data_IF_562874699906
#
_entry.id   IF_562874699906
#
_cell.length_a   1.000
_cell.length_b   1.000
_cell.length_c   1.000
_cell.angle_alpha   90.00
_cell.angle_beta   90.00
_cell.angle_gamma   90.00
#
_symmetry.space_group_name_H-M   'P 1'
#
loop_
_entity.id
_entity.type
_entity.pdbx_description
1 polymer ?
#
# COMPACT_ATOMS: atom_id res chain seq x y z
N UNK A 1 21.42 -25.97 18.89
CA UNK A 1 21.15 -25.36 17.14
C UNK A 1 20.30 -24.70 17.23
N UNK A 2 20.54 -23.40 17.11
CA UNK A 2 19.01 -22.35 17.20
C UNK A 2 18.86 -21.93 15.68
N UNK A 3 17.56 -22.91 16.15
CA UNK A 3 16.61 -22.57 14.46
C UNK A 3 16.37 -21.22 14.89
N UNK A 4 17.28 -20.46 14.01
CA UNK A 4 17.05 -18.85 13.15
C UNK A 4 15.64 -18.88 12.46
N UNK A 5 14.69 -18.42 13.67
CA UNK A 5 13.57 -18.21 13.19
C UNK A 5 13.57 -17.54 11.97
N UNK A 6 13.21 -18.10 10.64
CA UNK A 6 13.48 -17.37 9.38
C UNK A 6 12.17 -15.99 8.80
N UNK A 7 13.13 -15.25 9.64
CA UNK A 7 12.88 -13.77 9.46
C UNK A 7 11.31 -13.08 8.09
N UNK A 8 10.64 -12.99 9.10
CA UNK A 8 9.09 -12.33 8.63
C UNK A 8 8.91 -10.91 8.58
N UNK A 9 10.22 -10.58 7.27
CA UNK A 9 10.06 -8.97 6.74
C UNK A 9 9.83 -8.80 5.66
N UNK A 10 9.83 -8.23 5.30
CA UNK A 10 9.27 -8.01 3.27
C UNK A 10 10.22 -7.52 3.11
N UNK A 11 10.58 -8.33 1.49
CA UNK A 11 12.08 -8.10 1.16
C UNK A 11 11.99 -6.65 0.25
N UNK A 12 13.37 -6.03 0.04
CA UNK A 12 12.95 -4.88 -1.33
C UNK A 12 12.98 -5.28 -2.21
N UNK A 13 11.71 -5.15 -2.94
CA UNK A 13 11.88 -4.97 -4.54
C UNK A 13 12.25 -4.80 -5.28
N UNK A 14 12.72 -5.23 -6.74
CA UNK A 14 13.21 -4.27 -7.57
C UNK A 14 12.54 -3.36 -8.35
N UNK A 15 13.11 -2.47 -9.08
CA UNK A 15 12.06 -1.30 -9.55
C UNK A 15 11.44 -2.15 -10.29
N UNK A 16 9.93 -2.25 -10.67
CA UNK A 16 8.98 -2.42 -11.39
C UNK A 16 9.89 -2.93 -13.24
N UNK A 17 10.36 -2.48 -14.14
CA UNK A 17 11.05 -2.78 -15.25
C UNK A 17 12.60 -3.35 -14.81
N UNK A 18 13.02 -3.97 -13.71
CA UNK A 18 13.83 -5.02 -13.58
C UNK A 18 13.33 -6.32 -12.29
N UNK A 19 11.73 -6.35 -12.84
CA UNK A 19 11.34 -7.16 -12.01
C UNK A 19 11.47 -8.44 -13.38
N UNK A 20 11.57 -9.81 -12.98
CA UNK A 20 11.49 -10.88 -13.76
C UNK A 20 9.59 -10.99 -14.10
N UNK A 21 9.89 -11.43 -15.31
CA UNK A 21 8.51 -11.17 -16.35
C UNK A 21 7.54 -12.11 -15.66
N UNK A 22 7.74 -13.04 -15.27
CA UNK A 22 7.03 -14.06 -14.67
C UNK A 22 6.68 -13.23 -13.25
N UNK A 23 7.10 -12.36 -12.70
CA UNK A 23 6.90 -11.95 -11.31
C UNK A 23 6.23 -10.78 -11.62
N UNK A 24 5.98 -9.91 -12.63
CA UNK A 24 5.23 -9.12 -12.72
C UNK A 24 3.81 -9.43 -12.65
N UNK A 25 3.30 -10.22 -13.17
CA UNK A 25 1.47 -10.53 -12.58
C UNK A 25 1.39 -10.65 -11.32
N UNK A 26 2.19 -10.66 -10.63
CA UNK A 26 2.04 -10.13 -8.62
C UNK A 26 2.52 -9.04 -8.23
N UNK A 27 2.99 -8.14 -9.24
CA UNK A 27 3.06 -6.51 -9.09
C UNK A 27 1.75 -5.71 -8.77
N UNK A 28 1.51 -5.03 -7.39
CA UNK A 28 0.58 -4.33 -7.36
C UNK A 28 0.72 -3.17 -6.94
N UNK A 29 0.57 -2.17 -7.15
CA UNK A 29 0.86 -0.63 -7.14
C UNK A 29 -0.04 -0.07 -6.20
N UNK A 30 0.23 1.01 -5.04
CA UNK A 30 -0.98 1.22 -4.15
C UNK A 30 -1.19 2.59 -3.75
N UNK A 31 -2.19 3.24 -3.65
CA UNK A 31 -1.91 4.50 -2.97
C UNK A 31 -3.26 5.56 -2.47
N UNK A 32 -3.45 5.92 -1.40
CA UNK A 32 -4.15 6.17 -0.31
C UNK A 32 -4.09 8.19 -0.19
N UNK A 33 -5.55 8.27 -0.61
CA UNK A 33 -5.92 10.18 -1.07
C UNK A 33 -7.11 9.98 -0.13
N UNK A 34 -6.74 11.08 0.56
CA UNK A 34 -7.74 11.59 1.53
C UNK A 34 -8.39 13.62 1.14
N UNK A 35 -9.59 13.77 1.24
CA UNK A 35 -9.99 15.10 0.53
C UNK A 35 -11.00 15.44 1.51
N UNK A 36 -11.65 16.71 1.91
CA UNK A 36 -12.43 17.30 2.52
C UNK A 36 -13.55 17.11 0.99
N UNK A 37 -14.84 16.90 1.62
CA UNK A 37 -16.30 17.03 0.61
C UNK A 37 -17.14 17.54 1.06
N UNK A 38 -17.49 19.17 0.85
CA UNK A 38 -18.26 19.80 1.76
C UNK A 38 -17.94 19.63 3.12
N UNK A 39 -18.35 19.30 4.00
CA UNK A 39 -18.31 18.99 5.56
C UNK A 39 -17.48 17.83 5.88
N UNK A 40 -17.61 16.77 5.21
CA UNK A 40 -17.20 15.52 5.33
C UNK A 40 -15.56 15.52 5.02
N UNK A 41 -14.29 14.28 5.57
CA UNK A 41 -13.70 14.16 5.45
C UNK A 41 -13.72 12.98 4.35
N UNK A 42 -13.21 12.65 3.79
CA UNK A 42 -13.45 10.67 2.86
C UNK A 42 -12.01 10.88 2.46
N UNK A 43 -11.37 9.37 2.37
CA UNK A 43 -10.54 8.41 2.34
C UNK A 43 -10.61 7.51 1.02
N UNK A 44 -9.91 7.27 0.00
CA UNK A 44 -9.57 6.47 -0.62
C UNK A 44 -8.44 5.89 -0.93
N UNK A 45 -8.30 4.14 -0.87
CA UNK A 45 -7.38 3.65 -1.07
C UNK A 45 -7.94 2.59 -2.19
N UNK A 46 -6.49 2.80 -2.98
CA UNK A 46 -6.54 2.13 -4.66
C UNK A 46 -5.36 1.06 -4.59
N UNK A 47 -5.69 0.22 -5.15
CA UNK A 47 -5.07 -0.89 -5.93
C UNK A 47 -4.78 -0.59 -7.56
N UNK A 48 -3.89 -0.94 -8.08
CA UNK A 48 -3.50 -0.88 -9.31
C UNK A 48 -2.86 -1.80 -9.72
N UNK A 49 -3.64 -3.24 -10.59
CA UNK A 49 -2.29 -4.22 -11.15
C UNK A 49 -1.82 -3.92 -12.92
N UNK A 50 -0.42 -3.86 -12.72
CA UNK A 50 -0.18 -3.04 -14.48
C UNK A 50 -0.31 -4.52 -15.52
N UNK A 51 -0.37 -5.38 -14.75
CA UNK A 51 -0.51 -6.69 -15.81
C UNK A 51 -2.04 -6.93 -16.24
N UNK A 52 -2.90 -6.88 -15.20
CA UNK A 52 -4.41 -7.18 -15.56
C UNK A 52 -4.96 -5.73 -16.17
N UNK A 53 -4.80 -4.53 -16.09
CA UNK A 53 -4.84 -3.26 -16.32
C UNK A 53 -6.11 -2.90 -15.02
N UNK A 54 -6.41 -2.93 -14.04
CA UNK A 54 -7.74 -3.30 -13.12
C UNK A 54 -7.15 -2.49 -12.14
N UNK A 55 -7.85 -1.45 -11.69
CA UNK A 55 -8.06 -0.94 -10.15
C UNK A 55 -8.96 -1.13 -9.41
N UNK A 56 -8.58 -1.49 -8.14
CA UNK A 56 -9.50 -1.64 -7.30
C UNK A 56 -9.71 -0.84 -6.15
N UNK A 57 -10.59 -0.47 -5.73
CA UNK A 57 -10.27 0.75 -4.53
C UNK A 57 -11.19 0.66 -3.68
N UNK A 58 -11.40 1.43 -2.26
CA UNK A 58 -12.16 1.41 -0.94
C UNK A 58 -12.28 2.73 -0.99
N UNK A 59 -13.37 3.46 -0.51
CA UNK A 59 -13.79 4.26 0.12
C UNK A 59 -14.36 4.95 1.48
N UNK A 60 -14.30 5.82 2.37
CA UNK A 60 -14.75 5.95 3.36
C UNK A 60 -14.90 7.68 3.64
N UNK A 61 -15.49 7.39 5.19
CA UNK A 61 -15.07 8.61 6.10
C UNK A 61 -14.33 9.05 6.63
N UNK A 62 -14.40 10.25 7.47
CA UNK A 62 -13.51 10.53 8.91
C UNK A 62 -12.01 10.25 9.15
N UNK A 63 -11.57 9.57 8.15
CA UNK A 63 -9.98 9.04 8.26
C UNK A 63 -9.36 9.79 7.18
N UNK A 64 -7.49 9.92 7.72
CA UNK A 64 -6.48 10.33 6.95
C UNK A 64 -5.91 9.91 5.67
N UNK A 65 -5.40 10.39 5.29
CA UNK A 65 -4.26 9.85 3.77
C UNK A 65 -3.76 9.09 4.21
N UNK A 66 -3.23 9.12 5.39
CA UNK A 66 -2.20 7.88 5.96
C UNK A 66 -2.80 6.45 6.60
N UNK A 67 -4.25 6.57 6.81
CA UNK A 67 -5.12 5.38 6.61
C UNK A 67 -5.56 5.08 5.22
N UNK A 68 -5.34 5.97 4.64
CA UNK A 68 -6.09 5.68 3.09
C UNK A 68 -4.89 4.35 2.07
N UNK A 69 -3.80 4.71 2.76
CA UNK A 69 -2.57 4.24 2.58
C UNK A 69 -2.49 2.74 3.03
N UNK A 70 -2.23 2.97 4.31
CA UNK A 70 -2.71 1.94 4.81
C UNK A 70 -3.89 0.65 4.40
N UNK A 71 -4.84 1.25 4.57
CA UNK A 71 -5.95 0.27 3.84
C UNK A 71 -5.70 0.02 2.09
N UNK A 72 -4.79 0.49 1.26
CA UNK A 72 -4.39 -0.05 -0.12
C UNK A 72 -3.76 -1.44 0.54
N UNK A 73 -2.76 -1.06 1.08
CA UNK A 73 -1.91 -2.35 1.52
C UNK A 73 -3.28 -4.01 1.78
N UNK A 74 -4.13 -3.18 2.70
CA UNK A 74 -4.87 -4.27 3.35
C UNK A 74 -5.69 -4.71 1.85
N UNK A 75 -6.36 -3.75 1.03
CA UNK A 75 -7.07 -4.40 -0.07
C UNK A 75 -6.11 -4.80 -1.10
N UNK A 76 -4.50 -4.48 -1.36
CA UNK A 76 -3.79 -5.34 -2.23
C UNK A 76 -3.61 -6.82 -1.16
N UNK A 77 -3.43 -6.84 -0.11
CA UNK A 77 -3.44 -8.59 0.42
C UNK A 77 -5.07 -9.22 0.30
N UNK A 78 -5.85 -8.60 0.58
CA UNK A 78 -7.38 -9.12 -0.19
C UNK A 78 -7.62 -9.76 -1.90
N UNK A 79 -6.64 -8.69 -2.17
CA UNK A 79 -6.46 -9.32 -3.96
C UNK A 79 -5.67 -10.86 -4.16
N UNK A 80 -4.59 -10.46 -3.28
CA UNK A 80 -3.71 -11.36 -3.73
C UNK A 80 -4.39 -12.86 -2.43
N UNK A 81 -5.16 -12.60 -1.58
CA UNK A 81 -6.05 -13.70 -1.06
C UNK A 81 -6.92 -14.53 -2.25
N UNK A 82 -7.56 -13.75 -2.45
CA UNK A 82 -8.73 -14.63 -3.59
C UNK A 82 -7.76 -14.50 -4.50
N UNK A 83 -7.02 -13.88 -5.09
CA UNK A 83 -6.11 -15.13 -6.19
C UNK A 83 -5.15 -16.21 -5.84
N UNK A 84 -4.78 -16.48 -4.37
CA UNK A 84 -4.60 -17.55 -4.13
C UNK A 84 -2.82 -17.15 -4.57
N UNK A 85 -2.15 -15.72 -4.20
CA UNK A 85 -0.92 -15.32 -4.65
C UNK A 85 -0.05 -15.77 -3.91
N UNK A 86 0.28 -16.41 -4.07
CA UNK A 86 1.64 -16.95 -3.03
C UNK A 86 2.90 -16.10 -2.66
N UNK A 87 3.34 -15.01 -4.03
CA UNK A 87 4.60 -13.80 -3.54
C UNK A 87 3.65 -12.83 -4.65
N UNK A 88 4.24 -11.26 -3.41
CA UNK A 88 3.35 -10.39 -3.88
C UNK A 88 4.72 -9.37 -3.71
N UNK A 89 4.18 -8.31 -4.90
CA UNK A 89 5.32 -7.30 -5.13
C UNK A 89 4.70 -6.33 -4.70
N UNK A 90 4.58 -5.33 -3.95
CA UNK A 90 4.49 -4.27 -3.77
C UNK A 90 4.72 -2.83 -3.84
N UNK A 91 4.26 -2.16 -4.55
CA UNK A 91 4.69 -0.64 -4.72
C UNK A 91 3.64 0.41 -4.05
N UNK A 92 4.57 0.78 -3.75
CA UNK A 92 3.74 2.16 -2.33
C UNK A 92 4.68 3.69 -2.84
N UNK A 93 4.07 4.58 -2.74
CA UNK A 93 4.33 6.13 -2.58
C UNK A 93 4.40 6.39 -1.13
N UNK A 94 3.90 5.53 -0.35
CA UNK A 94 4.01 5.93 1.44
C UNK A 94 5.39 5.15 2.25
N UNK A 95 6.26 6.40 2.33
CA UNK A 95 7.74 5.97 2.91
C UNK A 95 7.15 5.40 4.24
N UNK A 96 5.97 6.03 5.35
CA UNK A 96 5.14 4.72 6.52
C UNK A 96 5.37 3.37 5.99
N UNK A 97 4.61 3.55 5.11
CA UNK A 97 3.77 1.62 4.78
C UNK A 97 5.49 1.05 4.10
N UNK A 98 6.56 1.52 3.33
CA UNK A 98 7.34 0.66 3.09
C UNK A 98 8.47 0.56 4.69
N UNK A 99 8.38 1.35 5.20
CA UNK A 99 9.41 1.37 6.72
C UNK A 99 8.65 0.39 7.28
N UNK A 100 7.41 0.01 7.55
CA UNK A 100 6.61 -0.33 8.32
C UNK A 100 6.86 -2.23 7.62
N UNK A 101 6.71 -2.31 6.46
CA UNK A 101 6.87 -3.46 5.91
C UNK A 101 8.12 -4.07 5.91
N UNK A 102 9.19 -3.15 5.66
CA UNK A 102 10.72 -3.82 5.93
C UNK A 102 11.16 -4.00 7.50
N UNK A 103 10.50 -3.59 8.08
CA UNK A 103 11.47 -3.93 9.72
C UNK A 103 10.05 -3.39 10.70
N UNK A 104 9.12 -2.11 10.69
CA UNK A 104 8.70 -1.72 11.81
C UNK A 104 8.03 -2.74 12.48
N UNK A 105 7.23 -3.78 11.43
CA UNK A 105 5.97 -4.35 12.02
C UNK A 105 6.60 -5.47 12.72
N UNK A 106 7.59 -6.42 12.45
CA UNK A 106 8.68 -6.87 14.36
C UNK A 106 9.28 -6.30 14.97
N UNK A 107 9.21 -4.78 14.71
CA UNK A 107 9.93 -3.80 16.03
C UNK A 107 8.28 -4.03 16.67
N UNK A 108 7.73 -3.89 16.72
CA UNK A 108 6.25 -3.05 17.31
C UNK A 108 5.38 -4.95 17.58
N UNK A 109 5.44 -6.15 16.87
CA UNK A 109 5.45 -7.02 17.55
C UNK A 109 5.71 -7.22 18.83
N UNK A 110 7.32 -7.17 18.64
CA UNK A 110 8.14 -7.66 19.89
C UNK A 110 8.23 -6.38 21.09
N UNK A 111 7.54 -5.34 20.45
CA UNK A 111 6.77 -4.19 21.68
C UNK A 111 6.02 -4.49 22.04
N UNK A 112 4.71 -5.18 22.06
CA UNK A 112 3.52 -5.50 22.15
C UNK A 112 2.71 -4.68 21.42
N UNK A 113 2.45 -4.13 20.37
CA UNK A 113 2.38 -3.17 19.66
C UNK A 113 2.16 -1.65 20.05
N UNK A 114 3.19 -1.42 20.99
CA UNK A 114 3.77 -0.03 21.44
C UNK A 114 4.68 0.75 21.04
N UNK A 115 4.84 1.84 21.02
CA UNK A 115 6.04 2.83 21.01
C UNK A 115 5.70 3.79 22.12
N UNK A 116 6.65 3.89 23.06
CA UNK A 116 6.97 4.68 24.51
C UNK A 116 5.77 4.68 25.22
N UNK A 117 5.53 3.37 25.88
CA UNK A 117 4.10 3.17 26.48
C UNK A 117 3.17 3.38 25.72
N UNK A 118 2.60 3.92 24.40
CA UNK A 118 1.65 4.18 24.06
C UNK A 118 1.18 3.05 22.68
N UNK A 119 -0.09 2.63 22.54
CA UNK A 119 -0.29 1.85 21.35
C UNK A 119 0.08 2.79 20.02
N UNK A 120 0.29 1.72 19.15
CA UNK A 120 0.64 2.26 18.26
C UNK A 120 -0.51 2.67 17.00
N UNK A 121 0.10 3.91 16.22
CA UNK A 121 -1.72 3.97 15.27
C UNK A 121 -1.66 3.32 14.55
N UNK A 122 -3.25 3.19 14.26
CA UNK A 122 -3.60 1.77 13.82
C UNK A 122 -3.62 0.79 13.98
N UNK A 123 -3.09 0.14 15.20
CA UNK A 123 -2.34 -1.01 15.97
C UNK A 123 -2.93 -2.11 15.21
N UNK A 124 -4.84 -2.38 15.14
CA UNK A 124 -5.35 -3.29 14.66
C UNK A 124 -4.42 -3.81 13.25
N UNK A 125 -5.06 -2.85 12.19
CA UNK A 125 -4.92 -2.67 10.49
C UNK A 125 -3.35 -3.19 10.54
N UNK A 126 -2.11 -2.63 11.40
CA UNK A 126 -0.84 -3.45 11.38
C UNK A 126 -0.79 -4.86 11.77
N UNK A 127 -1.72 -4.96 12.85
CA UNK A 127 -1.64 -6.69 13.17
C UNK A 127 -2.14 -7.94 12.16
N UNK A 128 -3.39 -7.49 11.67
CA UNK A 128 -3.78 -7.77 10.28
C UNK A 128 -2.75 -8.05 9.31
N UNK A 129 -1.93 -6.96 8.70
CA UNK A 129 -1.55 -7.24 7.61
C UNK A 129 0.11 -7.90 8.44
N UNK A 130 0.38 -7.68 9.62
CA UNK A 130 1.60 -8.62 9.64
C UNK A 130 1.32 -9.74 10.13
N UNK A 131 -0.23 -10.53 10.49
CA UNK A 131 -0.45 -11.85 10.65
C UNK A 131 -0.57 -12.31 9.18
N UNK A 132 -0.81 -11.81 8.02
CA UNK A 132 -1.38 -12.24 7.04
C UNK A 132 0.43 -12.40 6.35
N UNK A 133 1.71 -11.53 6.44
CA UNK A 133 2.75 -11.57 6.13
C UNK A 133 3.72 -12.72 6.71
N UNK A 134 2.86 -13.72 7.48
CA UNK A 134 3.68 -14.82 7.28
C UNK A 134 3.40 -15.85 6.45
N UNK A 135 2.94 -15.39 5.75
CA UNK A 135 2.85 -17.13 5.05
C UNK A 135 3.47 -16.77 3.62
N UNK A 136 2.94 -15.81 2.91
CA UNK A 136 3.28 -15.51 1.52
C UNK A 136 4.77 -14.66 1.23
N UNK A 137 5.64 -15.10 0.44
CA UNK A 137 6.74 -14.52 -0.23
C UNK A 137 6.12 -12.51 -0.31
N UNK A 138 6.72 -11.66 0.60
CA UNK A 138 5.92 -10.51 -0.07
C UNK A 138 7.41 -9.53 -0.39
N UNK A 139 7.62 -8.01 -1.68
CA UNK A 139 8.50 -7.87 -1.76
C UNK A 139 8.34 -6.60 -1.71
N UNK A 140 8.80 -5.81 -1.10
CA UNK A 140 8.24 -3.87 -0.68
C UNK A 140 9.00 -3.06 -1.66
N UNK A 141 8.48 -1.73 -2.70
CA UNK A 141 9.04 -1.22 -3.39
C UNK A 141 8.77 0.22 -3.05
N UNK A 142 9.59 1.14 -2.49
CA UNK A 142 9.00 2.59 -2.66
C UNK A 142 9.06 3.30 -3.98
N UNK A 143 7.89 3.80 -4.38
CA UNK A 143 7.91 4.55 -5.46
C UNK A 143 8.06 6.24 -5.49
N UNK A 144 8.79 6.84 -5.80
CA UNK A 144 9.01 8.39 -5.47
C UNK A 144 8.23 9.01 -6.27
N UNK A 145 7.39 9.84 -5.52
CA UNK A 145 6.28 10.68 -6.29
C UNK A 145 6.70 11.31 -7.11
N UNK A 146 6.08 12.32 -8.02
CA UNK A 146 6.24 13.09 -9.06
C UNK A 146 7.79 13.32 -9.54
N UNK A 147 7.82 12.53 -10.31
CA UNK A 147 8.59 12.73 -11.26
C UNK A 147 8.71 13.17 -12.41
N UNK A 148 9.42 14.13 -13.12
CA UNK A 148 9.07 15.16 -14.56
C UNK A 148 8.91 14.01 -15.16
N UNK A 149 7.86 14.46 -16.41
CA UNK A 149 7.50 13.70 -17.36
C UNK A 149 8.78 13.15 -18.40
N UNK A 150 9.79 13.56 -18.76
CA UNK A 150 10.99 13.29 -19.13
C UNK A 150 12.05 11.91 -18.85
N UNK A 151 11.70 11.84 -17.30
CA UNK A 151 12.26 10.83 -16.49
C UNK A 151 11.32 9.98 -16.01
N UNK A 152 10.30 9.79 -16.83
CA UNK A 152 9.30 9.07 -16.33
C UNK A 152 9.61 7.45 -16.75
N UNK A 153 9.68 6.62 -15.90
CA UNK A 153 9.75 4.88 -15.90
C UNK A 153 8.16 4.68 -16.43
N UNK A 154 8.16 3.22 -16.32
CA UNK A 154 7.19 2.58 -16.18
C UNK A 154 6.27 2.24 -14.63
N UNK A 155 7.26 2.46 -13.89
CA UNK A 155 7.13 2.84 -12.33
C UNK A 155 6.15 3.63 -12.01
N UNK A 156 6.58 5.26 -13.06
CA UNK A 156 5.68 6.32 -12.56
C UNK A 156 4.53 6.19 -13.26
N UNK A 157 4.08 5.38 -14.07
CA UNK A 157 3.11 5.41 -15.22
C UNK A 157 2.06 4.44 -14.02
N UNK A 158 2.83 3.68 -14.05
CA UNK A 158 1.99 2.73 -13.11
C UNK A 158 1.42 3.70 -11.37
N UNK A 159 2.63 3.85 -11.02
CA UNK A 159 2.01 4.87 -9.78
C UNK A 159 1.14 5.98 -10.25
N UNK A 160 1.07 6.86 -11.39
CA UNK A 160 0.00 7.66 -12.23
C UNK A 160 -1.53 7.00 -12.08
N UNK A 161 -1.44 5.51 -12.38
CA UNK A 161 -2.33 4.96 -12.45
C UNK A 161 -3.10 4.89 -11.00
N UNK A 162 -2.45 4.03 -10.38
CA UNK A 162 -3.03 4.21 -8.86
C UNK A 162 -3.32 5.59 -8.21
N UNK A 163 -2.56 6.50 -8.82
CA UNK A 163 -2.83 8.00 -8.23
C UNK A 163 -3.92 8.53 -8.57
N UNK A 164 -4.76 7.96 -10.03
CA UNK A 164 -5.80 8.29 -10.71
C UNK A 164 -7.08 7.84 -9.97
N UNK A 165 -6.84 6.27 -9.71
CA UNK A 165 -8.19 5.60 -9.15
C UNK A 165 -7.87 5.34 -7.59
N UNK A 166 -7.15 6.41 -6.68
CA UNK A 166 -6.86 6.62 -5.63
C UNK A 166 -7.51 8.23 -5.35
N UNK A 167 -7.44 9.11 -6.26
CA UNK A 167 -8.51 10.85 -6.31
C UNK A 167 -9.82 10.64 -6.02
N UNK A 168 -10.08 10.91 -5.23
CA UNK A 168 -11.21 11.61 -4.79
C UNK A 168 -12.03 13.11 -5.73
N UNK A 169 -12.99 12.35 -6.21
CA UNK A 169 -13.70 13.69 -6.96
C UNK A 169 -14.43 14.51 -5.98
N UNK A 170 -14.71 15.65 -6.20
CA UNK A 170 -15.23 16.81 -6.10
C UNK A 170 -16.03 17.16 -6.68
N UNK A 171 -17.34 17.18 -7.22
CA UNK A 171 -18.34 17.36 -8.08
C UNK A 171 -18.39 18.69 -7.44
N UNK A 172 -18.33 19.92 -8.60
CA UNK A 172 -18.66 21.10 -8.31
C UNK A 172 -19.88 21.06 -8.15
N UNK A 173 -20.09 21.20 -6.81
CA UNK A 173 -21.96 21.96 -6.58
C UNK A 173 -21.77 22.94 -7.10
N UNK A 174 -22.64 23.14 -7.92
CA UNK A 174 -23.13 24.37 -8.64
C UNK A 174 -23.41 25.61 -7.47
N UNK A 175 -23.12 26.27 -6.95
CA UNK A 175 -23.33 27.44 -5.89
C UNK A 175 -23.85 28.32 -7.17
N UNK A 176 -24.77 28.46 -7.81
CA UNK A 176 -26.46 29.45 -8.13
C UNK A 176 -26.13 30.12 -6.75
N UNK A 177 -25.41 31.18 -6.88
CA UNK A 177 -25.84 32.34 -5.93
C UNK A 177 -26.27 33.46 -6.77
#
# INVERSE_FOLDING_TARGET
MSSEEEVTHAEEAPLYNKLPEDEKQYALFTDGSCRIVGKHRRWKAAVWSPTQRVAEAAEGEGESSQFAEVKAIQLALDIAEREKCLMLCLYTGSWMVANALWGWLQQWKQSNWQRRGKPIWAGELWQDIAAWLEKPIVKVCHVDAHVPKRWATEEHQNNQQVDQAAKIEVAQVDLHW
#
